data_IF_453748194040
#
_entry.id   IF_453748194040
#
_cell.length_a   1.000
_cell.length_b   1.000
_cell.length_c   1.000
_cell.angle_alpha   90.00
_cell.angle_beta   90.00
_cell.angle_gamma   90.00
#
_symmetry.space_group_name_H-M   'P 1'
#
loop_
_entity.id
_entity.type
_entity.pdbx_description
1 polymer ?
#
# COMPACT_ATOMS: atom_id res chain seq x y z
N UNK A 1 -4.37 49.71 -19.75
CA UNK A 1 -4.70 48.76 -20.30
C UNK A 1 -4.95 47.11 -19.59
N UNK A 2 -5.99 46.48 -19.09
CA UNK A 2 -5.88 45.18 -18.73
C UNK A 2 -5.50 44.10 -19.34
N UNK A 3 -4.67 43.15 -18.83
CA UNK A 3 -4.44 41.70 -19.65
C UNK A 3 -5.40 40.85 -18.62
N UNK A 4 -6.01 40.22 -19.51
CA UNK A 4 -6.91 39.08 -18.73
C UNK A 4 -6.40 37.79 -18.03
N UNK A 5 -7.25 37.22 -17.18
CA UNK A 5 -6.87 36.09 -16.28
C UNK A 5 -7.13 34.67 -17.40
N UNK A 6 -6.18 34.01 -17.62
CA UNK A 6 -6.64 32.34 -18.16
C UNK A 6 -6.88 31.63 -16.82
N UNK A 7 -8.11 31.57 -16.58
CA UNK A 7 -8.81 31.12 -15.55
C UNK A 7 -8.44 29.24 -15.47
N UNK A 8 -7.36 28.28 -15.28
CA UNK A 8 -7.24 27.03 -15.40
C UNK A 8 -8.21 26.42 -14.65
N UNK A 9 -9.45 25.91 -15.37
CA UNK A 9 -10.48 25.53 -14.70
C UNK A 9 -9.87 24.11 -14.86
N UNK A 10 -9.31 23.59 -13.85
CA UNK A 10 -8.90 22.30 -13.19
C UNK A 10 -10.49 22.06 -13.05
N UNK A 11 -10.44 21.02 -13.64
CA UNK A 11 -11.60 19.70 -13.58
C UNK A 11 -11.65 18.96 -12.42
N UNK A 12 -12.53 19.43 -11.63
CA UNK A 12 -12.19 18.21 -10.25
C UNK A 12 -11.99 16.77 -10.86
N UNK A 13 -10.39 15.75 -11.13
CA UNK A 13 -10.13 15.24 -11.09
C UNK A 13 -11.15 14.27 -10.18
N UNK A 14 -11.74 13.59 -10.57
CA UNK A 14 -12.54 12.48 -9.66
C UNK A 14 -11.23 11.61 -9.11
N UNK A 15 -11.09 12.13 -7.85
CA UNK A 15 -10.28 11.26 -7.28
C UNK A 15 -10.93 10.41 -6.55
N UNK A 16 -11.52 9.27 -7.64
CA UNK A 16 -12.25 8.07 -6.91
C UNK A 16 -11.29 7.83 -5.49
N UNK A 17 -11.89 8.29 -4.05
CA UNK A 17 -10.81 7.93 -3.19
C UNK A 17 -10.48 6.51 -3.14
N UNK A 18 -9.52 5.60 -3.22
CA UNK A 18 -10.27 4.25 -2.99
C UNK A 18 -10.34 3.94 -1.59
N UNK A 19 -11.24 3.05 -2.14
CA UNK A 19 -11.66 2.63 -0.73
C UNK A 19 -10.63 1.83 -0.27
N UNK A 20 -10.54 1.43 1.40
CA UNK A 20 -9.92 0.76 2.12
C UNK A 20 -10.46 -0.55 2.50
N UNK A 21 -8.99 -1.44 1.65
CA UNK A 21 -10.00 -2.65 1.67
C UNK A 21 -9.19 -3.76 2.37
N UNK A 22 -9.31 -4.39 3.46
CA UNK A 22 -8.70 -5.39 4.04
C UNK A 22 -7.40 -6.55 3.58
N UNK A 23 -6.81 -6.39 4.03
CA UNK A 23 -5.53 -7.65 3.51
C UNK A 23 -5.96 -9.42 4.14
N UNK A 24 -6.00 -10.29 3.47
CA UNK A 24 -6.19 -11.33 4.07
C UNK A 24 -4.73 -11.67 4.86
N UNK A 25 -5.29 -12.64 5.70
CA UNK A 25 -3.84 -13.03 6.31
C UNK A 25 -3.48 -13.99 5.73
N UNK A 26 -2.24 -14.69 5.50
CA UNK A 26 -2.24 -15.68 4.63
C UNK A 26 -0.96 -16.62 5.46
N UNK A 27 0.40 -15.70 5.95
CA UNK A 27 1.64 -16.42 6.93
C UNK A 27 1.25 -16.15 8.60
N UNK A 28 0.66 -15.35 9.01
CA UNK A 28 0.46 -14.89 10.33
C UNK A 28 -1.03 -14.54 11.02
N UNK A 29 -1.31 -14.69 11.79
CA UNK A 29 -2.91 -13.95 12.29
C UNK A 29 -2.65 -12.77 13.66
N UNK A 30 -0.96 -12.47 13.86
CA UNK A 30 -0.87 -11.81 14.81
C UNK A 30 -0.87 -9.85 13.79
N UNK A 31 -0.61 -9.85 12.82
CA UNK A 31 -1.09 -8.83 11.66
C UNK A 31 -2.57 -8.48 11.38
N UNK A 32 -2.68 -7.15 11.18
CA UNK A 32 -4.09 -6.66 10.08
C UNK A 32 -3.65 -5.55 9.90
N UNK A 33 -4.30 -5.67 8.47
CA UNK A 33 -3.61 -4.31 7.64
C UNK A 33 -5.07 -3.93 7.02
N UNK A 34 -4.87 -2.87 6.41
CA UNK A 34 -5.90 -1.77 5.07
C UNK A 34 -4.96 -2.06 4.09
N UNK A 35 -5.22 -1.80 2.90
CA UNK A 35 -4.76 -0.99 2.16
C UNK A 35 -5.59 -0.19 1.16
N UNK A 36 -5.42 0.85 0.63
CA UNK A 36 -5.77 1.57 -0.21
C UNK A 36 -5.19 1.77 -1.69
N UNK A 37 -5.56 1.59 -2.42
CA UNK A 37 -5.09 1.15 -4.00
C UNK A 37 -5.47 2.39 -5.05
N UNK A 38 -5.21 3.71 -5.47
CA UNK A 38 -5.41 4.57 -5.89
C UNK A 38 -4.89 4.25 -7.43
N UNK A 39 -5.45 4.36 -8.35
CA UNK A 39 -5.19 4.54 -10.03
C UNK A 39 -5.01 6.32 -10.41
N UNK A 40 -4.12 6.49 -10.52
CA UNK A 40 -3.31 7.63 -11.00
C UNK A 40 -2.86 8.02 -12.82
N UNK A 41 -2.97 9.03 -13.24
CA UNK A 41 -2.86 9.20 -14.49
C UNK A 41 -1.08 8.90 -15.05
N UNK A 42 -0.18 8.89 -13.76
CA UNK A 42 0.65 8.40 -13.92
C UNK A 42 1.53 6.80 -13.20
N UNK A 43 0.10 6.30 -12.97
CA UNK A 43 0.50 5.05 -12.28
C UNK A 43 -0.30 4.53 -11.51
N UNK A 44 0.07 4.24 -10.29
CA UNK A 44 -0.59 3.93 -8.78
C UNK A 44 -0.02 4.06 -7.73
N UNK A 45 -0.88 5.10 -6.78
CA UNK A 45 -0.48 5.41 -4.99
C UNK A 45 -1.28 4.29 -4.49
N UNK A 46 -0.26 3.95 -3.54
CA UNK A 46 -0.59 2.88 -2.41
C UNK A 46 -0.32 3.21 -0.88
N UNK A 47 -1.58 2.94 -0.39
CA UNK A 47 -1.76 3.87 1.23
C UNK A 47 -1.37 2.18 2.18
N UNK A 48 -0.72 2.10 3.05
CA UNK A 48 -1.47 0.68 3.71
C UNK A 48 -1.50 1.31 5.18
N UNK A 49 -2.14 0.62 6.06
CA UNK A 49 -2.12 0.87 7.54
C UNK A 49 -2.49 -0.60 8.35
N UNK A 50 -1.38 -0.93 8.51
CA UNK A 50 -0.95 -1.83 9.48
C UNK A 50 -1.16 -1.46 11.14
N UNK A 51 -1.69 -2.73 11.72
CA UNK A 51 -1.66 -3.12 12.87
C UNK A 51 -0.91 -4.33 13.94
N UNK A 52 0.11 -4.11 14.03
CA UNK A 52 0.30 -5.54 15.25
C UNK A 52 -0.30 -5.78 16.30
N UNK A 53 -0.72 -6.97 16.19
CA UNK A 53 -1.45 -7.26 17.25
C UNK A 53 -0.54 -8.37 18.37
N UNK A 54 0.58 -8.62 17.87
CA UNK A 54 1.55 -9.36 18.60
C UNK A 54 1.35 -8.87 20.04
N UNK A 55 1.60 -9.82 21.32
CA UNK A 55 1.90 -9.22 22.35
C UNK A 55 2.97 -8.62 22.25
N UNK A 56 2.80 -7.33 23.65
CA UNK A 56 3.97 -6.24 23.80
C UNK A 56 5.45 -6.41 23.96
N UNK A 57 5.62 -7.98 24.16
CA UNK A 57 6.88 -8.79 24.56
C UNK A 57 7.46 -9.27 23.20
N UNK A 58 6.79 -9.54 22.32
CA UNK A 58 6.63 -10.07 20.96
C UNK A 58 8.28 -9.42 19.85
N UNK A 59 8.52 -10.03 19.31
CA UNK A 59 9.97 -9.44 18.86
C UNK A 59 9.07 -8.40 17.74
N UNK A 60 10.25 -7.64 17.38
CA UNK A 60 9.71 -7.03 16.43
C UNK A 60 10.00 -7.24 14.45
N UNK A 61 9.57 -7.51 14.48
CA UNK A 61 9.43 -7.87 12.74
C UNK A 61 9.72 -6.72 11.83
N UNK A 62 10.65 -6.84 10.88
CA UNK A 62 10.83 -5.87 9.36
C UNK A 62 9.69 -6.00 8.83
N UNK A 63 9.29 -5.32 8.35
CA UNK A 63 8.03 -5.59 7.16
C UNK A 63 8.63 -4.68 5.88
N UNK A 64 8.06 -5.48 4.93
CA UNK A 64 8.20 -4.73 3.36
C UNK A 64 6.69 -4.76 2.52
N UNK A 65 6.31 -3.74 1.70
CA UNK A 65 5.09 -3.57 1.09
C UNK A 65 5.76 -3.82 -0.29
N UNK A 66 5.06 -4.89 -0.75
CA UNK A 66 5.52 -5.42 -1.85
C UNK A 66 4.13 -5.36 -3.14
N UNK A 67 4.69 -4.84 -4.23
CA UNK A 67 3.21 -5.14 -5.50
C UNK A 67 3.90 -6.16 -6.17
N UNK A 68 2.94 -6.71 -6.29
CA UNK A 68 3.28 -8.29 -7.33
C UNK A 68 2.61 -7.30 -9.05
N UNK A 69 3.19 -7.68 -9.75
CA UNK A 69 2.42 -7.77 -11.19
C UNK A 69 1.83 -9.19 -11.70
N UNK A 70 1.24 -8.43 -12.91
CA UNK A 70 0.64 -9.98 -13.39
C UNK A 70 1.62 -10.53 -13.90
N UNK A 71 2.33 -10.03 -14.61
CA UNK A 71 3.36 -10.70 -14.98
C UNK A 71 4.67 -11.40 -14.22
N UNK A 72 4.69 -11.37 -12.60
CA UNK A 72 5.12 -11.89 -11.78
C UNK A 72 6.37 -10.95 -10.89
N UNK A 73 6.17 -10.09 -11.62
CA UNK A 73 7.38 -9.07 -11.29
C UNK A 73 6.79 -8.64 -9.34
N UNK A 74 7.85 -8.25 -8.56
CA UNK A 74 8.11 -7.66 -7.67
C UNK A 74 8.69 -6.51 -7.24
N UNK A 75 7.97 -5.84 -6.57
CA UNK A 75 7.96 -4.07 -6.58
C UNK A 75 8.21 -3.65 -5.30
N UNK A 76 9.45 -4.10 -4.32
CA UNK A 76 9.00 -3.32 -3.03
C UNK A 76 8.89 -1.58 -2.34
N UNK A 77 7.95 -0.98 -2.36
CA UNK A 77 7.68 0.20 -1.86
C UNK A 77 8.05 0.46 -0.78
N UNK A 78 7.72 -0.44 0.45
CA UNK A 78 8.27 0.97 1.67
C UNK A 78 8.85 -0.78 2.85
N UNK A 79 9.32 0.03 3.30
CA UNK A 79 9.95 -0.84 4.88
C UNK A 79 10.16 -0.27 5.76
N UNK A 80 9.46 -0.87 7.13
CA UNK A 80 9.54 -0.64 8.44
C UNK A 80 9.35 -1.45 9.40
N UNK A 81 9.26 -1.21 10.56
CA UNK A 81 9.06 -2.61 11.93
C UNK A 81 8.05 -2.40 12.27
N UNK A 82 7.22 -3.42 12.55
CA UNK A 82 5.96 -3.39 13.28
C UNK A 82 6.40 -3.76 15.26
N UNK A 83 5.46 -2.52 15.33
CA UNK A 83 5.81 -2.03 17.14
C UNK A 83 4.54 -2.87 17.63
N UNK A 84 4.73 -3.91 18.46
CA UNK A 84 3.28 -3.78 19.33
C UNK A 84 2.52 -2.89 19.46
N UNK A 85 1.44 -2.32 19.76
CA UNK A 85 0.62 -1.85 20.52
C UNK A 85 0.62 -0.44 19.49
N UNK A 86 1.09 -0.21 18.33
CA UNK A 86 1.27 1.19 17.61
C UNK A 86 1.04 0.72 16.34
N UNK A 87 0.12 1.49 15.17
CA UNK A 87 0.14 1.31 14.14
C UNK A 87 0.69 2.25 13.16
N UNK A 88 1.22 1.36 12.09
CA UNK A 88 2.57 1.64 10.67
C UNK A 88 0.97 2.13 9.60
N UNK A 89 1.67 3.16 9.02
CA UNK A 89 0.94 3.71 7.73
C UNK A 89 1.96 4.02 6.74
N UNK A 90 2.58 2.92 6.32
CA UNK A 90 3.39 2.73 4.76
C UNK A 90 2.35 3.37 3.71
N UNK A 91 3.36 3.76 3.05
CA UNK A 91 2.93 4.63 1.58
C UNK A 91 4.06 4.72 0.43
N UNK A 92 3.52 4.37 -0.95
CA UNK A 92 4.26 4.22 -1.69
C UNK A 92 3.47 4.36 -2.89
N UNK A 93 4.14 4.47 -4.15
CA UNK A 93 3.98 4.69 -5.75
C UNK A 93 4.92 3.67 -6.85
N UNK A 94 4.23 3.40 -7.85
CA UNK A 94 4.90 3.05 -8.80
C UNK A 94 4.25 3.30 -9.99
N UNK A 95 4.91 2.96 -11.12
CA UNK A 95 4.65 3.58 -12.29
C UNK A 95 3.48 2.55 -13.06
N UNK A 96 3.51 1.40 -12.73
CA UNK A 96 2.79 0.76 -12.73
C UNK A 96 1.51 0.82 -12.92
N UNK A 97 0.00 0.96 -14.21
CA UNK A 97 -1.11 0.62 -13.63
C UNK A 97 -1.78 -0.07 -12.83
N UNK A 98 -2.94 -0.08 -11.81
CA UNK A 98 -3.79 -0.72 -11.43
C UNK A 98 -4.04 -1.78 -11.74
N UNK A 99 -4.72 -1.74 -13.06
CA UNK A 99 -4.77 -3.21 -14.11
C UNK A 99 -3.87 -4.00 -14.37
N UNK A 100 -2.77 -4.01 -13.95
CA UNK A 100 -1.47 -4.58 -14.31
C UNK A 100 -0.71 -5.26 -12.49
N UNK A 101 -1.47 -4.43 -11.91
CA UNK A 101 -1.46 -5.34 -10.58
C UNK A 101 -2.16 -6.46 -10.00
N UNK A 102 -1.04 -8.06 -9.55
CA UNK A 102 -1.81 -8.53 -9.38
C UNK A 102 -2.63 -8.85 -7.85
N UNK A 103 -1.27 -8.30 -7.18
CA UNK A 103 -1.85 -8.33 -5.44
C UNK A 103 -0.51 -6.98 -4.80
N UNK A 104 -1.16 -6.43 -3.90
CA UNK A 104 -0.39 -5.86 -2.63
C UNK A 104 0.36 -6.67 -1.60
N UNK A 105 1.28 -7.08 -1.49
CA UNK A 105 1.57 -7.87 -0.02
C UNK A 105 2.55 -6.97 0.73
N UNK A 106 1.95 -7.55 2.30
CA UNK A 106 3.05 -6.97 3.09
C UNK A 106 3.79 -8.44 3.76
N UNK A 107 5.23 -8.38 3.61
CA UNK A 107 6.43 -9.53 3.89
C UNK A 107 7.11 -9.46 4.78
N UNK A 108 7.28 -9.95 5.60
CA UNK A 108 9.02 -10.32 6.19
C UNK A 108 9.81 -9.85 5.63
N UNK A 109 10.42 -8.36 5.80
CA UNK A 109 11.81 -8.10 5.28
C UNK A 109 13.09 -9.00 4.84
N UNK A 110 13.44 -9.86 5.57
CA UNK A 110 14.33 -10.55 6.28
C UNK A 110 14.05 -12.15 5.08
N UNK A 111 12.99 -12.61 5.25
CA UNK A 111 12.86 -14.14 4.77
C UNK A 111 12.17 -13.93 3.45
N UNK A 112 11.26 -12.67 2.78
CA UNK A 112 10.23 -12.50 1.94
C UNK A 112 9.10 -13.11 2.18
N UNK A 113 9.14 -13.77 3.23
CA UNK A 113 7.60 -14.66 3.26
C UNK A 113 6.53 -13.80 3.73
N UNK A 114 5.14 -14.07 2.86
CA UNK A 114 3.96 -13.60 2.74
C UNK A 114 3.41 -13.31 3.98
N UNK A 115 3.11 -12.61 4.44
CA UNK A 115 2.49 -12.65 6.05
C UNK A 115 1.28 -12.30 5.47
N UNK A 116 0.70 -11.21 4.74
CA UNK A 116 -0.54 -10.60 4.58
C UNK A 116 -0.63 -10.18 2.88
N UNK A 117 -2.00 -10.56 2.20
CA UNK A 117 -1.82 -9.95 0.69
C UNK A 117 -3.51 -9.50 0.34
N UNK A 118 -3.28 -8.52 -0.35
CA UNK A 118 -4.88 -8.30 -1.19
C UNK A 118 -4.76 -8.53 -2.50
N UNK A 119 -5.18 -9.45 -3.08
CA UNK A 119 -5.13 -10.05 -4.45
C UNK A 119 -5.87 -8.58 -5.22
N UNK A 120 -5.76 -8.18 -6.47
CA UNK A 120 -6.40 -6.92 -7.67
C UNK A 120 -7.15 -7.57 -8.20
#
# INVERSE_FOLDING_TARGET
MFVGVQAYSSAPAHQVSASSQPMAQVGTTLLTSTVQVSSQNWGTSINLNCVCLAPLNAHHDTLAMVVVGRDGSQTRLATWVAEPGHSASPAGSISMPVDQIAAVQVVAADSGQVLLQRSL
#
